data_IF_785990490354
#
_entry.id   IF_785990490354
#
_cell.length_a   1.000
_cell.length_b   1.000
_cell.length_c   1.000
_cell.angle_alpha   90.00
_cell.angle_beta   90.00
_cell.angle_gamma   90.00
#
_symmetry.space_group_name_H-M   'P 1'
#
loop_
_entity.id
_entity.type
_entity.pdbx_description
1 polymer ?
#
# COMPACT_ATOMS: atom_id res chain seq x y z
N UNK A 1 -2.99 -19.69 37.81
CA UNK A 1 -3.70 -19.66 36.30
C UNK A 1 -4.29 -20.51 35.50
N UNK A 2 -4.99 -21.35 35.35
CA UNK A 2 -5.58 -22.47 33.99
C UNK A 2 -6.13 -21.28 33.26
N UNK A 3 -5.61 -21.17 31.81
CA UNK A 3 -6.24 -20.33 30.77
C UNK A 3 -7.33 -21.37 30.65
N UNK A 4 -8.27 -20.91 29.98
CA UNK A 4 -9.67 -21.44 29.75
C UNK A 4 -10.43 -20.55 28.64
N UNK A 5 -11.23 -21.30 27.55
CA UNK A 5 -12.08 -20.74 26.62
C UNK A 5 -13.07 -21.10 26.82
N UNK A 6 -14.14 -20.32 26.17
CA UNK A 6 -15.51 -21.11 26.13
C UNK A 6 -15.74 -21.28 24.28
N UNK A 7 -16.13 -22.54 24.49
CA UNK A 7 -16.52 -22.62 22.68
C UNK A 7 -18.00 -23.52 22.50
N UNK A 8 -18.38 -21.85 21.90
CA UNK A 8 -19.90 -22.56 21.39
C UNK A 8 -20.10 -23.14 20.15
N UNK A 9 -19.22 -22.58 19.04
CA UNK A 9 -19.32 -22.89 17.67
C UNK A 9 -17.95 -23.74 17.29
N UNK A 10 -17.32 -23.91 15.79
CA UNK A 10 -16.37 -24.18 15.16
C UNK A 10 -15.22 -23.16 14.85
N UNK A 11 -15.68 -21.86 15.28
CA UNK A 11 -15.46 -20.72 15.33
C UNK A 11 -14.56 -20.72 16.55
N UNK A 12 -14.74 -20.77 17.47
CA UNK A 12 -14.37 -20.62 19.01
C UNK A 12 -13.09 -22.26 19.12
N UNK A 13 -13.79 -22.46 18.65
CA UNK A 13 -12.68 -24.28 18.53
C UNK A 13 -11.30 -23.62 17.96
N UNK A 14 -11.74 -23.11 16.50
CA UNK A 14 -10.51 -22.53 15.87
C UNK A 14 -9.20 -21.93 16.51
N UNK A 15 -10.54 -20.77 17.37
CA UNK A 15 -9.75 -19.76 18.42
C UNK A 15 -9.17 -20.35 19.53
N UNK A 16 -9.71 -21.19 20.19
CA UNK A 16 -9.13 -22.03 21.45
C UNK A 16 -7.58 -22.75 20.79
N UNK A 17 -7.97 -23.63 19.86
CA UNK A 17 -6.82 -24.19 18.97
C UNK A 17 -5.44 -23.41 18.80
N UNK A 18 -5.76 -21.67 18.68
CA UNK A 18 -4.76 -21.15 18.39
C UNK A 18 -4.12 -20.49 19.31
N UNK A 19 -4.94 -20.23 20.22
CA UNK A 19 -4.41 -19.78 21.46
C UNK A 19 -3.34 -20.79 22.43
N UNK A 20 -4.00 -21.90 22.54
CA UNK A 20 -3.44 -23.02 23.02
C UNK A 20 -2.25 -24.00 22.29
N UNK A 21 -2.16 -23.81 21.02
CA UNK A 21 -1.34 -24.24 20.22
C UNK A 21 0.08 -24.00 20.38
N UNK A 22 0.95 -25.10 20.14
CA UNK A 22 2.56 -24.95 21.16
C UNK A 22 3.15 -23.70 20.60
N UNK A 23 4.10 -23.53 20.76
CA UNK A 23 4.90 -22.21 20.13
C UNK A 23 5.10 -22.43 19.34
N UNK A 24 5.52 -23.39 18.63
CA UNK A 24 6.36 -23.36 17.63
C UNK A 24 4.95 -23.96 15.86
N UNK A 25 4.13 -23.65 16.64
CA UNK A 25 2.66 -24.08 15.81
C UNK A 25 1.29 -22.58 15.93
N UNK A 26 1.99 -22.07 16.54
CA UNK A 26 1.11 -20.09 17.13
C UNK A 26 1.29 -19.92 16.21
N UNK A 27 2.78 -19.47 15.38
CA UNK A 27 2.21 -18.55 14.11
C UNK A 27 2.06 -18.58 12.75
N UNK A 28 1.99 -20.48 12.47
CA UNK A 28 1.09 -20.54 11.35
C UNK A 28 -0.07 -20.56 11.31
N UNK A 29 -0.40 -20.62 12.57
CA UNK A 29 -1.90 -21.02 13.10
C UNK A 29 -2.56 -19.44 12.97
N UNK A 30 -2.10 -17.87 13.21
CA UNK A 30 -2.53 -17.11 13.02
C UNK A 30 -2.47 -16.63 11.58
N UNK A 31 -1.09 -16.58 11.19
CA UNK A 31 -0.91 -17.07 9.11
C UNK A 31 -2.18 -17.41 8.55
N UNK A 32 -2.85 -17.88 9.15
CA UNK A 32 -4.14 -18.93 8.19
C UNK A 32 -5.26 -17.95 8.79
N UNK A 33 -5.56 -17.24 9.57
CA UNK A 33 -6.43 -16.49 9.69
C UNK A 33 -6.41 -14.92 9.18
N UNK A 34 -5.60 -14.06 8.20
CA UNK A 34 -5.78 -13.31 7.54
C UNK A 34 -7.28 -12.53 8.01
N UNK A 35 -6.40 -11.56 8.94
CA UNK A 35 -7.75 -10.86 9.72
C UNK A 35 -8.24 -11.30 11.19
N UNK A 36 -9.18 -10.45 11.55
CA UNK A 36 -9.77 -10.40 13.16
C UNK A 36 -8.50 -10.77 13.88
N UNK A 37 -7.41 -10.46 13.85
CA UNK A 37 -6.67 -10.52 15.23
C UNK A 37 -7.33 -9.33 16.52
N UNK A 38 -7.56 -9.03 16.46
CA UNK A 38 -8.42 -8.19 17.43
C UNK A 38 -9.10 -9.05 18.48
N UNK A 39 -9.78 -10.26 17.65
CA UNK A 39 -10.04 -11.44 18.37
C UNK A 39 -9.12 -11.80 19.24
N UNK A 40 -8.11 -11.49 19.79
CA UNK A 40 -6.70 -11.89 20.50
C UNK A 40 -6.17 -11.01 21.17
N UNK A 41 -6.74 -10.08 22.38
CA UNK A 41 -6.39 -9.03 22.75
C UNK A 41 -5.11 -9.15 23.50
N UNK A 42 -4.48 -9.99 23.46
CA UNK A 42 -2.98 -10.31 23.89
C UNK A 42 -1.79 -10.60 22.90
N UNK A 43 -2.29 -10.57 21.42
CA UNK A 43 -1.51 -10.52 20.73
C UNK A 43 -0.68 -9.50 20.21
N UNK A 44 0.44 -9.62 20.28
CA UNK A 44 1.44 -8.29 20.02
C UNK A 44 1.29 -8.20 18.12
N UNK A 45 0.69 -7.42 17.84
CA UNK A 45 0.04 -7.20 16.06
C UNK A 45 1.30 -6.47 15.42
N UNK A 46 2.18 -6.87 14.64
CA UNK A 46 3.02 -5.79 13.98
C UNK A 46 3.19 -6.46 12.57
N UNK A 47 1.69 -6.73 12.29
CA UNK A 47 1.11 -6.76 10.74
C UNK A 47 0.65 -5.84 10.27
N UNK A 48 -0.58 -5.41 11.36
CA UNK A 48 -1.60 -4.50 10.45
C UNK A 48 -0.94 -3.15 10.96
N UNK A 49 -0.11 -2.34 9.59
CA UNK A 49 0.26 -1.08 10.37
C UNK A 49 -0.71 -0.13 9.71
N UNK A 50 -1.88 0.31 10.52
CA UNK A 50 -2.97 1.28 10.71
C UNK A 50 -2.56 2.04 11.60
N UNK A 51 -3.49 3.44 11.18
CA UNK A 51 -3.48 4.73 12.35
C UNK A 51 -4.46 4.08 13.89
N UNK A 52 -3.87 4.20 14.92
CA UNK A 52 -4.65 3.34 15.83
C UNK A 52 -5.58 4.85 15.97
N UNK A 53 -5.29 5.97 16.10
CA UNK A 53 -6.06 7.56 16.31
C UNK A 53 -7.22 7.67 15.46
N UNK A 54 -7.52 6.84 14.17
CA UNK A 54 -8.38 7.28 13.40
C UNK A 54 -9.89 6.06 13.50
N UNK A 55 -10.59 6.50 13.38
CA UNK A 55 -11.44 7.57 12.92
C UNK A 55 -11.79 8.10 13.87
N UNK A 56 -11.67 9.67 14.17
CA UNK A 56 -12.06 10.33 14.89
C UNK A 56 -13.89 10.15 15.81
N UNK A 57 -13.94 10.78 16.83
CA UNK A 57 -15.09 10.71 17.27
C UNK A 57 -16.45 11.29 16.60
N UNK A 58 -16.24 12.43 16.18
CA UNK A 58 -17.12 13.09 15.38
C UNK A 58 -17.66 12.27 14.39
N UNK A 59 -16.14 11.59 13.65
CA UNK A 59 -17.10 10.68 11.90
C UNK A 59 -17.62 9.11 13.00
N UNK A 60 -17.28 8.90 13.79
CA UNK A 60 -17.50 7.70 14.62
C UNK A 60 -19.04 7.75 15.15
N UNK A 61 -19.50 9.19 15.21
CA UNK A 61 -20.89 9.68 15.85
C UNK A 61 -21.69 9.98 14.68
N UNK A 62 -21.02 10.18 13.50
CA UNK A 62 -22.02 10.46 12.40
C UNK A 62 -22.23 9.06 11.08
N UNK A 63 -21.05 7.99 11.51
CA UNK A 63 -21.58 6.67 10.94
C UNK A 63 -22.66 6.13 11.75
N UNK A 64 -22.98 6.09 13.20
CA UNK A 64 -23.47 5.68 13.89
C UNK A 64 -24.96 5.92 14.03
N UNK A 65 -25.21 7.47 13.49
CA UNK A 65 -26.24 8.13 13.60
C UNK A 65 -26.79 8.33 12.15
N UNK A 66 -26.07 7.73 10.91
CA UNK A 66 -26.77 6.95 9.32
C UNK A 66 -26.05 5.80 8.97
N UNK A 67 -26.64 4.76 10.29
CA UNK A 67 -26.10 3.48 10.04
C UNK A 67 -26.83 2.52 9.36
N UNK A 68 -28.30 2.85 9.70
CA UNK A 68 -28.67 2.30 8.86
C UNK A 68 -29.58 2.55 6.96
N UNK A 69 -29.15 3.56 6.64
CA UNK A 69 -29.00 4.26 5.67
C UNK A 69 -27.99 3.61 4.86
N UNK A 70 -26.52 3.81 5.71
CA UNK A 70 -25.84 3.54 4.93
C UNK A 70 -25.40 1.81 4.74
N UNK A 71 -26.18 0.92 5.89
CA UNK A 71 -26.08 -0.40 5.31
C UNK A 71 -27.05 -1.02 4.16
N UNK A 72 -28.12 -0.05 3.75
CA UNK A 72 -29.56 -0.54 3.32
C UNK A 72 -29.34 0.70 1.55
N UNK A 73 -28.74 1.39 1.79
CA UNK A 73 -28.72 2.15 0.62
C UNK A 73 -27.30 1.85 -0.30
N UNK A 74 -27.24 2.07 -1.76
CA UNK A 74 -26.77 1.79 -2.75
C UNK A 74 -25.95 2.60 -2.26
N UNK A 75 -24.43 2.79 -2.46
CA UNK A 75 -22.90 3.66 -2.19
C UNK A 75 -22.77 4.15 -3.20
N UNK A 76 -22.27 5.29 -3.17
CA UNK A 76 -22.19 6.22 -4.55
C UNK A 76 -21.00 5.37 -5.05
N UNK A 77 -21.29 6.00 -6.12
CA UNK A 77 -20.48 5.38 -7.75
C UNK A 77 -18.78 5.55 -7.76
N UNK A 78 -18.08 5.26 -8.31
CA UNK A 78 -17.08 5.76 -9.06
C UNK A 78 -16.93 7.41 -9.01
N UNK A 79 -17.64 7.96 -9.77
CA UNK A 79 -17.73 9.22 -9.79
C UNK A 79 -17.47 10.28 -9.28
N UNK A 80 -18.66 9.89 -8.11
CA UNK A 80 -18.69 10.66 -6.84
C UNK A 80 -17.32 10.73 -6.00
N UNK A 81 -17.00 9.30 -5.69
CA UNK A 81 -15.41 8.80 -5.06
C UNK A 81 -14.39 9.77 -5.78
N UNK A 82 -13.80 9.63 -6.85
CA UNK A 82 -13.14 10.42 -7.22
C UNK A 82 -12.99 11.83 -7.64
N UNK A 83 -14.76 12.25 -7.61
CA UNK A 83 -14.86 13.97 -7.25
C UNK A 83 -14.22 14.29 -5.77
N UNK A 84 -14.51 13.43 -4.67
CA UNK A 84 -14.75 13.60 -3.47
C UNK A 84 -12.76 13.54 -2.73
N UNK A 85 -12.91 12.61 -3.39
CA UNK A 85 -10.93 12.29 -3.38
C UNK A 85 -10.38 13.55 -3.74
N UNK A 86 -10.84 14.10 -5.31
CA UNK A 86 -9.96 15.14 -5.75
C UNK A 86 -10.01 16.17 -4.88
N UNK A 87 -11.07 16.25 -4.44
CA UNK A 87 -11.77 17.55 -3.56
C UNK A 87 -10.46 17.66 -2.19
N UNK A 88 -10.60 16.39 -2.31
CA UNK A 88 -9.62 16.76 -0.96
C UNK A 88 -8.08 16.54 -0.31
N UNK A 89 -7.70 15.84 -2.11
CA UNK A 89 -6.35 15.79 -1.77
C UNK A 89 -6.27 17.45 -2.71
N UNK A 90 -7.15 17.88 -3.35
CA UNK A 90 -6.71 19.70 -4.71
C UNK A 90 -6.45 18.69 -5.68
N UNK A 91 -6.62 17.67 -6.28
CA UNK A 91 -6.70 17.37 -7.63
C UNK A 91 -7.31 17.30 -8.56
N UNK A 92 -7.29 16.94 -9.56
CA UNK A 92 -8.34 17.31 -10.85
C UNK A 92 -8.86 15.65 -10.73
N UNK A 93 -10.10 15.43 -10.83
CA UNK A 93 -10.68 14.01 -10.65
C UNK A 93 -10.58 13.28 -12.09
N UNK A 94 -10.32 13.88 -13.13
CA UNK A 94 -9.15 13.37 -14.10
C UNK A 94 -8.23 12.15 -14.16
N UNK A 95 -7.56 12.52 -12.97
CA UNK A 95 -6.41 12.42 -12.57
C UNK A 95 -6.32 11.05 -11.42
N UNK A 96 -7.78 11.00 -11.13
CA UNK A 96 -7.95 10.38 -9.76
C UNK A 96 -8.47 8.69 -10.24
N UNK A 97 -8.70 7.65 -9.75
CA UNK A 97 -9.12 6.52 -10.06
C UNK A 97 -9.14 5.92 -8.45
N UNK A 98 -10.59 5.61 -7.78
CA UNK A 98 -10.64 5.21 -6.65
C UNK A 98 -11.32 3.58 -6.84
N UNK A 99 -10.40 2.68 -6.10
CA UNK A 99 -10.78 1.45 -5.88
C UNK A 99 -11.29 1.14 -4.85
N UNK A 100 -11.18 -0.26 -4.85
CA UNK A 100 -11.45 -0.89 -2.95
C UNK A 100 -10.45 -1.51 -2.55
N UNK A 101 -9.65 -0.88 -1.97
CA UNK A 101 -8.34 -0.90 -1.79
C UNK A 101 -7.34 -0.89 -2.56
N UNK A 102 -5.78 -0.46 -2.23
CA UNK A 102 -5.19 -0.98 -3.05
C UNK A 102 -4.53 -1.94 -3.75
N UNK A 103 -5.03 -3.42 -3.24
CA UNK A 103 -4.67 -4.18 -4.05
C UNK A 103 -5.73 -5.01 -5.49
N UNK A 104 -6.81 -3.76 -5.33
CA UNK A 104 -7.59 -3.72 -6.35
C UNK A 104 -7.07 -3.12 -8.18
N UNK A 105 -6.38 -2.08 -7.29
CA UNK A 105 -5.54 -1.13 -8.18
C UNK A 105 -4.30 -1.52 -8.84
N UNK A 106 -3.81 -2.25 -7.61
CA UNK A 106 -2.35 -3.06 -8.41
C UNK A 106 -2.79 -4.34 -9.15
N UNK A 107 -3.88 -4.99 -8.74
CA UNK A 107 -3.95 -5.84 -9.98
C UNK A 107 -4.62 -4.93 -11.28
N UNK A 108 -5.77 -4.28 -11.46
CA UNK A 108 -5.27 -4.00 -12.43
C UNK A 108 -4.65 -2.79 -13.45
N UNK A 109 -3.71 -2.38 -12.53
CA UNK A 109 -2.46 -1.65 -12.75
C UNK A 109 -1.73 -2.60 -13.61
N UNK A 110 -0.76 -3.55 -12.79
CA UNK A 110 -0.33 -4.58 -13.33
C UNK A 110 -0.58 -5.38 -14.23
N UNK A 111 -1.68 -5.84 -14.30
CA UNK A 111 -2.32 -6.25 -15.83
C UNK A 111 -2.18 -5.16 -16.79
N UNK A 112 -2.25 -3.83 -16.68
CA UNK A 112 -1.76 -2.70 -17.67
C UNK A 112 -0.56 -2.82 -18.61
N UNK A 113 0.34 -3.10 -17.41
CA UNK A 113 1.68 -2.87 -18.34
C UNK A 113 1.92 -4.07 -18.78
N UNK A 114 2.12 -3.20 -19.79
CA UNK A 114 3.15 -4.59 -21.48
C UNK A 114 4.83 -4.16 -21.10
N UNK A 115 5.16 -5.66 -21.57
CA UNK A 115 7.01 -5.34 -21.00
C UNK A 115 7.22 -5.20 -19.68
N UNK A 116 8.33 -5.67 -19.57
CA UNK A 116 9.23 -5.71 -18.09
C UNK A 116 8.88 -4.94 -16.86
N UNK A 117 9.11 -5.29 -15.83
CA UNK A 117 9.14 -4.07 -14.91
C UNK A 117 9.89 -3.60 -13.71
N UNK A 118 10.99 -2.72 -13.62
CA UNK A 118 11.52 -2.98 -12.65
C UNK A 118 11.08 -2.88 -11.34
N UNK A 119 11.57 -3.54 -10.63
CA UNK A 119 11.52 -3.86 -8.85
C UNK A 119 12.94 -3.40 -8.25
N UNK A 120 12.45 -3.35 -6.97
CA UNK A 120 13.25 -2.83 -5.82
C UNK A 120 12.74 -4.26 -4.52
N UNK A 121 14.06 -4.93 -4.52
CA UNK A 121 13.23 -6.27 -3.50
C UNK A 121 14.59 -5.95 -2.06
N UNK A 122 14.12 -6.83 -1.26
CA UNK A 122 12.61 -7.27 -0.92
C UNK A 122 11.31 -5.84 -0.77
N UNK A 123 10.73 -6.08 -1.20
CA UNK A 123 9.24 -5.30 -1.57
C UNK A 123 7.63 -5.97 -1.22
N UNK A 124 7.01 -5.22 -1.16
CA UNK A 124 5.20 -5.43 -1.04
C UNK A 124 4.85 -6.32 -2.35
N UNK A 125 5.04 -7.77 -2.18
CA UNK A 125 4.89 -8.76 -2.94
C UNK A 125 3.33 -8.87 -3.50
N UNK A 126 2.45 -7.74 -3.00
CA UNK A 126 0.97 -8.09 -4.06
C UNK A 126 1.66 -7.17 -5.58
N UNK A 127 2.73 -6.74 -6.11
CA UNK A 127 2.97 -6.10 -7.18
C UNK A 127 3.63 -7.67 -7.58
N UNK A 128 5.08 -7.78 -7.43
CA UNK A 128 5.32 -8.95 -8.40
C UNK A 128 4.58 -10.22 -8.11
N UNK A 129 3.20 -10.64 -7.47
CA UNK A 129 2.94 -11.68 -7.17
C UNK A 129 1.45 -11.42 -8.53
N UNK A 130 1.38 -10.10 -9.26
CA UNK A 130 0.34 -9.95 -10.32
C UNK A 130 1.11 -10.21 -11.81
N UNK A 131 2.53 -10.42 -12.06
CA UNK A 131 3.33 -10.76 -12.67
C UNK A 131 4.07 -12.00 -13.03
N UNK A 132 4.25 -12.31 -14.38
CA UNK A 132 5.26 -13.36 -14.59
C UNK A 132 6.54 -13.09 -13.93
N UNK A 133 6.84 -14.00 -13.40
CA UNK A 133 8.72 -14.01 -12.91
C UNK A 133 9.48 -13.48 -14.26
N UNK A 134 9.71 -14.11 -15.31
CA UNK A 134 10.02 -13.30 -16.41
C UNK A 134 10.22 -11.98 -16.73
N UNK A 135 8.79 -11.40 -16.80
CA UNK A 135 8.51 -9.58 -16.50
C UNK A 135 9.19 -8.97 -15.16
N UNK A 136 9.81 -9.29 -14.34
CA UNK A 136 10.72 -8.79 -13.39
C UNK A 136 12.20 -8.81 -13.43
N UNK A 137 12.47 -7.41 -13.56
CA UNK A 137 13.79 -7.18 -13.16
C UNK A 137 14.47 -6.60 -12.23
N UNK A 138 14.56 -7.68 -10.94
CA UNK A 138 14.44 -7.18 -9.61
C UNK A 138 16.19 -6.46 -9.52
N UNK A 139 16.01 -5.32 -8.49
CA UNK A 139 17.50 -4.76 -8.14
C UNK A 139 17.15 -5.32 -6.75
N UNK A 140 18.46 -6.04 -6.21
CA UNK A 140 18.95 -5.79 -5.11
C UNK A 140 19.93 -4.99 -4.22
N UNK A 141 19.43 -3.63 -3.27
CA UNK A 141 20.21 -3.10 -2.76
C UNK A 141 21.79 -4.12 -1.65
N UNK A 142 23.03 -3.59 -1.79
CA UNK A 142 23.34 -4.06 -1.27
C UNK A 142 24.07 -4.02 -0.35
N UNK A 143 23.64 -2.86 0.71
CA UNK A 143 24.03 -2.36 1.91
C UNK A 143 22.72 -3.32 2.82
N UNK A 144 23.60 -3.71 4.21
CA UNK A 144 23.02 -4.18 4.98
C UNK A 144 21.67 -3.91 5.54
N UNK A 145 21.61 -2.42 5.30
CA UNK A 145 20.34 -2.38 5.86
C UNK A 145 19.19 -2.19 4.81
N UNK A 146 19.41 -2.44 3.79
CA UNK A 146 18.77 -2.55 2.50
C UNK A 146 18.35 -0.82 2.18
N UNK A 147 19.25 -0.34 2.37
CA UNK A 147 19.03 0.97 2.06
C UNK A 147 19.46 1.25 0.31
N UNK A 148 18.89 2.79 -0.19
CA UNK A 148 19.52 2.56 -1.87
C UNK A 148 19.11 4.10 -2.18
N UNK A 149 19.40 4.90 -3.00
CA UNK A 149 19.10 6.12 -3.93
C UNK A 149 18.79 5.93 -5.40
N UNK A 150 18.18 6.79 -5.71
CA UNK A 150 17.96 7.07 -7.00
C UNK A 150 19.22 6.91 -8.12
N UNK A 151 20.47 7.24 -7.68
CA UNK A 151 21.47 7.10 -8.74
C UNK A 151 21.66 5.72 -8.73
N UNK A 152 21.82 4.63 -7.72
CA UNK A 152 22.15 3.14 -7.59
C UNK A 152 21.07 2.90 -8.63
N UNK A 153 19.23 2.94 -8.63
CA UNK A 153 18.43 2.63 -9.50
C UNK A 153 18.65 2.85 -10.96
N UNK A 154 18.98 4.33 -11.17
CA UNK A 154 19.63 4.77 -12.35
C UNK A 154 20.58 3.97 -13.12
N UNK A 155 21.55 3.90 -11.94
CA UNK A 155 22.81 2.73 -12.78
C UNK A 155 22.06 1.41 -13.38
N UNK A 156 21.63 1.19 -12.30
CA UNK A 156 21.30 -0.33 -12.69
C UNK A 156 20.52 -0.83 -14.17
N UNK A 157 19.24 0.37 -13.67
CA UNK A 157 18.30 0.22 -14.85
C UNK A 157 18.51 1.24 -15.82
N UNK A 158 19.44 1.39 -16.44
CA UNK A 158 20.17 2.33 -17.85
C UNK A 158 20.10 1.03 -18.87
N UNK A 159 20.52 -0.01 -18.11
CA UNK A 159 20.80 -0.74 -19.16
C UNK A 159 19.85 -2.14 -19.02
N UNK A 160 19.23 -2.02 -18.78
CA UNK A 160 17.61 -2.79 -18.48
C UNK A 160 16.52 -2.38 -19.53
N UNK A 161 16.33 -3.55 -20.29
CA UNK A 161 14.80 -3.24 -21.21
C UNK A 161 13.78 -3.53 -19.96
N UNK A 162 13.58 -2.14 -19.49
CA UNK A 162 11.90 -2.20 -18.66
C UNK A 162 11.31 -1.29 -19.39
N UNK A 163 9.93 -1.06 -19.17
CA UNK A 163 8.85 -0.45 -19.59
C UNK A 163 8.33 0.55 -18.48
N UNK A 164 8.55 0.04 -17.32
CA UNK A 164 8.44 0.46 -16.20
C UNK A 164 8.79 0.07 -14.98
N UNK A 165 9.29 1.18 -14.22
CA UNK A 165 9.93 1.26 -12.62
C UNK A 165 9.06 1.80 -11.60
N UNK A 166 8.65 0.45 -10.74
CA UNK A 166 8.13 0.69 -9.92
C UNK A 166 8.83 0.55 -8.29
N UNK A 167 8.54 1.85 -7.30
CA UNK A 167 9.66 2.43 -6.33
C UNK A 167 8.05 2.54 -5.04
N UNK A 168 8.17 1.73 -3.77
CA UNK A 168 7.69 2.32 -2.81
C UNK A 168 8.21 3.28 -2.06
N UNK A 169 7.53 4.47 -1.73
CA UNK A 169 8.29 5.34 -0.90
C UNK A 169 7.71 5.96 -0.28
N UNK A 170 7.77 6.03 1.67
CA UNK A 170 9.09 4.77 2.01
C UNK A 170 8.20 3.85 1.84
N UNK A 171 9.74 3.25 1.64
CA UNK A 171 9.59 1.73 1.06
C UNK A 171 8.80 0.98 2.12
N UNK A 172 8.32 -0.83 1.95
CA UNK A 172 7.93 -1.41 2.93
C UNK A 172 8.42 -2.88 1.96
N UNK A 173 9.52 -3.56 2.74
CA UNK A 173 9.64 -3.53 3.85
C UNK A 173 11.20 -2.91 4.83
N UNK A 174 11.77 -2.16 3.68
CA UNK A 174 12.97 -2.17 4.24
C UNK A 174 12.90 -0.72 5.07
N UNK A 175 12.14 -0.19 5.32
CA UNK A 175 11.66 1.65 5.68
C UNK A 175 12.66 3.05 5.03
N UNK A 176 12.86 2.24 3.83
CA UNK A 176 14.33 3.15 2.76
C UNK A 176 13.45 4.40 2.54
N UNK A 177 13.89 5.43 2.73
CA UNK A 177 13.33 6.87 2.24
C UNK A 177 13.71 7.90 1.06
N UNK A 178 13.06 7.80 0.07
CA UNK A 178 13.73 8.95 -0.98
C UNK A 178 13.04 10.07 -0.99
N UNK A 179 14.30 11.52 -0.93
CA UNK A 179 13.52 12.68 -1.48
C UNK A 179 12.43 12.66 -2.03
N UNK A 180 11.72 14.15 -2.22
CA UNK A 180 10.81 14.06 -3.02
C UNK A 180 11.58 14.36 -4.22
N UNK A 181 12.79 15.32 -3.91
CA UNK A 181 13.51 16.00 -5.64
C UNK A 181 14.41 15.17 -5.60
N UNK A 182 14.23 14.01 -5.24
CA UNK A 182 15.34 12.93 -6.22
C UNK A 182 14.03 11.86 -6.76
N UNK A 183 12.93 12.04 -5.80
CA UNK A 183 12.20 11.09 -6.95
C UNK A 183 11.96 11.67 -8.12
N UNK A 184 11.89 12.91 -7.95
CA UNK A 184 10.96 13.68 -9.33
C UNK A 184 12.18 13.75 -10.17
N UNK A 185 13.53 13.79 -10.21
CA UNK A 185 14.78 13.81 -10.98
C UNK A 185 14.73 12.13 -11.88
N UNK A 186 14.32 11.16 -10.62
CA UNK A 186 13.90 9.90 -11.03
C UNK A 186 12.99 9.94 -12.48
N UNK A 187 11.65 10.67 -11.76
CA UNK A 187 10.68 10.84 -12.99
C UNK A 187 11.42 11.21 -14.44
N UNK A 188 12.21 12.31 -14.57
CA UNK A 188 12.51 12.50 -15.54
C UNK A 188 13.91 12.04 -16.18
N UNK A 189 14.32 11.39 -15.48
CA UNK A 189 15.25 10.49 -16.07
C UNK A 189 14.22 9.14 -16.60
N UNK A 190 13.14 8.45 -16.27
CA UNK A 190 12.13 8.15 -16.56
C UNK A 190 11.48 8.30 -17.91
N UNK A 191 11.62 9.74 -18.09
CA UNK A 191 10.74 10.19 -19.22
C UNK A 191 11.68 9.97 -20.49
N UNK A 192 12.61 10.44 -20.11
CA UNK A 192 14.40 10.59 -21.00
C UNK A 192 14.27 9.09 -21.93
N UNK A 193 14.11 7.66 -21.15
CA UNK A 193 14.43 6.50 -21.22
C UNK A 193 12.70 5.95 -21.63
N UNK A 194 11.84 6.73 -21.63
CA UNK A 194 10.64 6.34 -22.03
C UNK A 194 10.39 5.34 -21.44
N UNK A 195 10.36 5.04 -20.13
CA UNK A 195 9.76 4.46 -18.99
C UNK A 195 8.77 4.90 -17.83
N UNK A 196 7.98 3.91 -17.82
CA UNK A 196 6.85 4.73 -16.93
C UNK A 196 7.58 4.60 -15.36
N UNK A 197 7.01 5.63 -14.61
CA UNK A 197 7.54 5.25 -12.93
C UNK A 197 6.17 5.40 -12.46
N UNK A 198 6.01 4.20 -11.55
CA UNK A 198 5.07 3.76 -10.61
C UNK A 198 5.48 4.39 -8.96
N UNK A 199 5.20 4.91 -8.49
CA UNK A 199 5.17 5.10 -7.19
C UNK A 199 4.39 4.73 -5.85
N UNK A 200 4.60 3.99 -5.21
CA UNK A 200 3.71 3.75 -3.95
C UNK A 200 3.80 4.67 -3.06
N UNK A 201 2.71 5.32 -2.37
CA UNK A 201 2.86 6.17 -1.31
C UNK A 201 2.55 5.85 -0.33
N UNK A 202 1.76 4.63 -0.14
CA UNK A 202 0.68 3.73 0.94
C UNK A 202 1.24 4.90 2.48
N UNK A 203 2.65 4.63 2.48
CA UNK A 203 3.36 5.25 4.18
C UNK A 203 3.71 6.84 3.73
N UNK A 204 3.39 7.50 3.54
CA UNK A 204 4.21 8.64 3.14
C UNK A 204 3.33 9.81 3.75
N UNK A 205 2.11 9.61 4.37
CA UNK A 205 1.66 10.05 5.90
C UNK A 205 2.19 10.04 6.88
N UNK A 206 3.06 9.28 7.13
CA UNK A 206 3.70 8.80 8.21
C UNK A 206 5.48 9.38 7.98
N UNK A 207 5.58 10.17 7.00
CA UNK A 207 6.63 10.96 7.52
C UNK A 207 6.74 12.82 8.11
N UNK A 208 7.49 12.55 8.45
CA UNK A 208 7.58 14.42 9.08
C UNK A 208 7.07 15.26 8.50
N UNK A 209 7.20 15.26 7.04
CA UNK A 209 6.40 16.79 6.69
C UNK A 209 5.42 15.80 4.84
N UNK A 210 4.92 15.18 5.77
CA UNK A 210 3.80 14.26 4.55
C UNK A 210 3.20 15.30 3.47
N UNK A 211 3.23 16.39 3.54
CA UNK A 211 1.99 17.68 2.55
C UNK A 211 3.29 17.73 1.48
N UNK A 212 4.55 18.00 1.85
CA UNK A 212 5.46 17.77 1.10
C UNK A 212 6.05 16.74 0.06
N UNK A 213 6.02 15.62 0.93
CA UNK A 213 6.76 14.48 0.25
C UNK A 213 6.11 13.89 -0.60
N UNK A 214 4.59 14.29 -0.75
CA UNK A 214 3.49 13.56 -1.80
C UNK A 214 3.84 14.12 -3.01
N UNK A 215 3.48 13.23 -3.93
CA UNK A 215 3.40 13.22 -5.47
C UNK A 215 2.12 13.44 -5.26
N UNK A 216 0.96 13.41 -4.93
CA UNK A 216 -0.50 13.56 -5.14
C UNK A 216 -0.70 15.04 -4.80
N UNK A 217 -0.06 15.84 -6.11
CA UNK A 217 -0.66 17.72 -6.44
C UNK A 217 -0.85 17.50 -7.73
N UNK A 218 -1.37 18.57 -8.18
CA UNK A 218 -1.69 18.20 -9.69
C UNK A 218 -1.28 18.88 -10.40
N UNK A 219 -0.18 20.08 -10.18
CA UNK A 219 0.89 20.23 -10.87
C UNK A 219 2.21 19.72 -11.21
N UNK A 220 2.14 18.33 -10.38
CA UNK A 220 3.09 17.39 -10.73
C UNK A 220 2.82 16.44 -11.12
N UNK A 221 1.21 15.99 -11.38
CA UNK A 221 0.77 14.18 -12.23
C UNK A 221 0.79 15.70 -13.35
N UNK A 222 0.13 16.87 -13.62
CA UNK A 222 0.06 17.30 -14.96
C UNK A 222 1.41 17.70 -15.63
N UNK A 223 2.38 17.88 -15.08
CA UNK A 223 4.34 17.97 -15.87
C UNK A 223 4.49 16.80 -16.19
N UNK A 224 4.08 15.32 -15.49
CA UNK A 224 4.87 14.33 -15.44
C UNK A 224 3.87 12.74 -16.23
N UNK A 225 3.74 12.65 -17.41
CA UNK A 225 2.36 11.45 -17.74
C UNK A 225 3.04 10.39 -17.60
N UNK A 226 4.37 10.20 -17.35
CA UNK A 226 5.09 9.23 -17.18
C UNK A 226 4.69 8.49 -15.52
N UNK A 227 4.24 9.64 -14.95
CA UNK A 227 4.43 9.63 -13.61
C UNK A 227 2.71 8.29 -13.00
N UNK A 228 2.50 7.70 -12.26
CA UNK A 228 1.36 6.77 -11.89
C UNK A 228 2.17 6.91 -10.18
N UNK A 229 0.66 7.39 -9.63
CA UNK A 229 1.38 7.22 -7.99
C UNK A 229 -0.03 6.21 -7.34
N UNK A 230 0.18 5.50 -6.63
CA UNK A 230 -0.51 4.53 -5.83
C UNK A 230 -0.67 4.77 -4.25
N UNK A 231 -1.86 4.97 -3.77
CA UNK A 231 -1.85 5.47 -2.51
C UNK A 231 -3.13 4.53 -1.92
N UNK A 232 -2.55 3.85 -0.37
CA UNK A 232 -3.81 3.30 0.13
C UNK A 232 -3.97 3.85 1.36
N UNK A 233 -5.26 4.46 1.42
CA UNK A 233 -5.73 5.79 2.57
C UNK A 233 -5.86 4.64 3.65
N UNK A 234 -5.86 3.09 3.85
CA UNK A 234 -6.58 2.15 5.01
C UNK A 234 -5.60 2.40 5.62
N UNK A 235 -4.05 3.12 5.92
CA UNK A 235 -3.05 2.69 6.41
C UNK A 235 -2.99 4.63 7.62
N UNK A 236 -3.53 5.62 6.37
CA UNK A 236 -3.48 6.87 7.24
C UNK A 236 -5.41 6.78 8.03
N UNK A 237 -6.48 6.31 7.36
CA UNK A 237 -7.45 6.32 7.50
C UNK A 237 -8.21 5.41 8.05
N UNK A 238 -7.50 4.13 8.50
CA UNK A 238 -8.09 3.26 9.10
C UNK A 238 -8.84 2.11 7.92
#
# INVERSE_FOLDING_TARGET
>A
DRKWYEIDDIQDLDIAETIFAPKEKSLSRYEMRYGGYWRFPKLLDFCYLVNPFFPPQRMKDELRANFDTLLTEYPSGMYVNSLLAGKYLGIRQSYIVVGNGAAELIKSLMGMINGKIGVVYPTFMEYPNRKNKDDIIAYLPQNMDMSYNINDLMAFFAHKEISSLLIINPDNPSGNFIPISDIINLIQWGKEKGIRIIIDESFVDFTDDYSHNSLCHDDILKSNPNLIVIKSISKSYG
#
